data_IF_016394195532
#
_entry.id   IF_016394195532
#
_cell.length_a   1.000
_cell.length_b   1.000
_cell.length_c   1.000
_cell.angle_alpha   90.00
_cell.angle_beta   90.00
_cell.angle_gamma   90.00
#
_symmetry.space_group_name_H-M   'P 1'
#
loop_
_entity.id
_entity.type
_entity.pdbx_description
1 polymer ?
#
# COMPACT_ATOMS: atom_id res chain seq x y z
N UNK A 1 3.94 11.53 46.01
CA UNK A 1 4.39 11.42 47.00
C UNK A 1 4.15 12.63 47.78
N UNK A 2 4.89 13.37 47.89
CA UNK A 2 4.50 15.00 48.03
C UNK A 2 3.30 15.67 48.21
N UNK A 3 3.23 15.87 47.15
CA UNK A 3 1.69 16.37 47.16
C UNK A 3 0.31 15.41 48.04
N UNK A 4 0.80 13.71 47.83
CA UNK A 4 -0.16 13.41 48.81
C UNK A 4 -0.32 13.71 49.90
N UNK A 5 0.99 13.80 50.61
CA UNK A 5 1.38 14.00 52.12
C UNK A 5 0.51 15.16 52.34
N UNK A 6 0.59 16.26 51.13
CA UNK A 6 -0.23 17.88 51.61
C UNK A 6 -1.91 17.56 51.69
N UNK A 7 -2.06 16.32 51.11
CA UNK A 7 -3.75 16.28 50.78
C UNK A 7 -4.29 15.30 52.04
N UNK A 8 -3.40 14.52 52.79
CA UNK A 8 -3.67 13.43 53.82
C UNK A 8 -4.25 12.37 53.19
N UNK A 9 -3.69 12.26 51.76
CA UNK A 9 -3.98 10.84 51.00
C UNK A 9 -3.19 10.03 50.91
N UNK A 10 -2.01 9.67 52.03
CA UNK A 10 -0.93 8.75 52.08
C UNK A 10 -1.43 7.59 52.09
N UNK A 11 -2.34 7.42 53.16
CA UNK A 11 -2.85 6.06 53.48
C UNK A 11 -3.60 5.34 52.08
N UNK A 12 -4.45 6.33 51.16
CA UNK A 12 -5.19 5.53 50.01
C UNK A 12 -4.21 5.84 48.83
N UNK A 13 -3.10 5.85 48.33
CA UNK A 13 -2.06 5.36 47.63
C UNK A 13 -1.50 4.10 47.35
N UNK A 14 -1.96 3.33 45.99
CA UNK A 14 -1.46 2.48 45.74
C UNK A 14 -0.20 2.26 45.38
N UNK A 15 0.04 0.66 45.63
CA UNK A 15 1.77 1.20 45.63
C UNK A 15 2.08 1.02 44.27
N UNK A 16 3.31 1.04 44.11
CA UNK A 16 4.04 1.26 42.71
C UNK A 16 3.89 0.21 42.13
N UNK A 17 3.59 -0.94 42.25
CA UNK A 17 3.50 -2.64 41.45
C UNK A 17 2.28 -2.55 41.03
N UNK A 18 1.15 -2.08 41.93
CA UNK A 18 -0.40 -1.98 41.56
C UNK A 18 -0.45 -0.96 40.47
N UNK A 19 0.04 0.68 40.70
CA UNK A 19 0.26 0.80 39.19
C UNK A 19 0.81 0.47 38.66
N UNK A 20 1.66 0.32 38.49
CA UNK A 20 2.84 -0.39 36.71
C UNK A 20 1.66 -1.77 36.42
N UNK A 21 0.84 -2.84 37.39
CA UNK A 21 0.16 -3.36 36.83
C UNK A 21 -1.05 -3.02 35.94
N UNK A 22 -1.62 -1.87 36.54
CA UNK A 22 -2.92 -1.11 35.97
C UNK A 22 -2.30 -0.63 34.97
N UNK A 23 -1.22 0.06 34.82
CA UNK A 23 -0.87 0.35 33.66
C UNK A 23 -0.51 -0.47 32.36
N UNK A 24 0.48 -1.65 32.55
CA UNK A 24 0.72 -3.06 31.71
C UNK A 24 -0.51 -3.58 30.95
N UNK A 25 -1.81 -3.38 31.97
CA UNK A 25 -3.34 -3.99 31.54
C UNK A 25 -3.49 -2.99 30.63
N UNK A 26 -3.53 -1.70 30.42
CA UNK A 26 -3.92 -0.54 29.73
C UNK A 26 -3.98 -1.15 28.21
N UNK A 27 -4.82 -1.45 27.14
CA UNK A 27 -4.77 -1.82 26.10
C UNK A 27 -3.77 -0.63 25.10
N UNK A 28 -2.42 -1.20 24.50
CA UNK A 28 -1.55 -0.11 23.89
C UNK A 28 -2.81 1.44 22.93
N UNK A 29 -3.46 0.80 22.11
CA UNK A 29 -4.26 2.22 21.49
C UNK A 29 -4.35 3.18 22.39
N UNK A 30 -4.71 2.82 23.89
CA UNK A 30 -5.58 4.00 24.91
C UNK A 30 -4.06 4.52 25.50
N UNK A 31 -2.63 3.69 25.60
CA UNK A 31 -1.53 4.02 26.32
C UNK A 31 -1.36 4.98 25.00
N UNK A 32 -1.19 5.22 23.29
CA UNK A 32 -0.75 5.63 22.55
C UNK A 32 -1.30 6.68 21.79
N UNK A 33 -2.76 7.26 22.87
CA UNK A 33 -3.69 8.01 22.11
C UNK A 33 -3.18 9.32 21.96
N UNK A 34 -2.19 10.11 22.94
CA UNK A 34 -1.98 11.14 22.84
C UNK A 34 -0.50 11.14 22.70
N UNK A 35 0.15 9.98 22.09
CA UNK A 35 1.51 9.79 22.17
C UNK A 35 2.06 9.85 20.43
N UNK A 36 1.21 9.01 19.91
CA UNK A 36 1.35 8.74 18.50
C UNK A 36 0.21 9.29 17.83
N UNK A 37 0.90 9.84 16.87
CA UNK A 37 -0.20 10.26 15.08
C UNK A 37 -0.28 10.30 14.16
N UNK A 38 -0.66 10.57 13.24
CA UNK A 38 -0.73 10.19 11.81
C UNK A 38 -0.75 8.38 11.52
N UNK A 39 -0.03 7.87 10.66
CA UNK A 39 0.31 6.63 10.11
C UNK A 39 0.61 5.46 11.48
N UNK A 40 1.29 6.04 12.08
CA UNK A 40 1.75 5.33 13.16
C UNK A 40 0.48 4.88 14.28
N UNK A 41 -0.44 6.39 14.77
CA UNK A 41 -1.77 5.94 15.57
C UNK A 41 -2.57 4.96 14.64
N UNK A 42 -2.53 5.14 13.14
CA UNK A 42 -3.50 4.63 12.42
C UNK A 42 -3.64 2.84 12.62
N UNK A 43 -1.72 2.39 12.35
CA UNK A 43 -2.09 1.28 12.72
C UNK A 43 -1.94 0.61 13.68
N UNK A 44 -2.16 1.37 15.32
CA UNK A 44 -2.75 0.54 15.85
C UNK A 44 -4.47 0.40 16.50
N UNK A 45 -4.99 0.76 15.14
CA UNK A 45 -6.41 0.60 15.44
C UNK A 45 -6.64 -0.50 14.28
N UNK A 46 -7.92 -1.98 15.12
CA UNK A 46 -8.13 -2.98 14.55
C UNK A 46 -8.59 -2.47 13.34
N UNK A 47 -8.20 -3.27 12.47
CA UNK A 47 -8.52 -3.57 10.53
C UNK A 47 -8.76 -5.24 10.67
N UNK A 48 -9.85 -5.22 9.42
CA UNK A 48 -10.23 -6.13 8.67
C UNK A 48 -9.65 -6.50 7.85
N UNK A 49 -8.55 -7.95 8.05
CA UNK A 49 -8.11 -8.64 6.83
C UNK A 49 -8.60 -8.95 5.79
N UNK A 50 -8.20 -7.94 4.13
CA UNK A 50 -9.00 -8.37 3.05
C UNK A 50 -8.71 -10.00 3.03
N UNK A 51 -9.49 -10.92 2.62
CA UNK A 51 -9.01 -11.93 1.82
C UNK A 51 -9.30 -12.02 0.68
N UNK A 52 -8.67 -12.35 -0.03
CA UNK A 52 -8.36 -12.48 -1.43
C UNK A 52 -8.62 -13.58 -1.99
N UNK A 53 -8.06 -14.75 -1.73
CA UNK A 53 -7.79 -16.37 -2.17
C UNK A 53 -9.20 -16.90 -2.44
N UNK A 54 -10.54 -16.11 -1.85
CA UNK A 54 -11.43 -16.81 -2.24
C UNK A 54 -12.17 -16.04 -4.00
N UNK A 55 -11.29 -15.12 -4.18
CA UNK A 55 -12.15 -14.52 -5.32
C UNK A 55 -11.41 -15.48 -7.00
N UNK A 56 -12.50 -15.17 -7.77
CA UNK A 56 -12.22 -15.85 -8.83
C UNK A 56 -11.02 -14.95 -9.80
N UNK A 57 -10.61 -15.16 -10.81
CA UNK A 57 -9.69 -15.25 -11.45
C UNK A 57 -9.90 -13.80 -12.46
N UNK A 58 -9.49 -12.45 -12.48
CA UNK A 58 -9.85 -11.32 -13.27
C UNK A 58 -10.78 -10.91 -12.09
N UNK A 59 -11.16 -11.32 -10.80
CA UNK A 59 -11.99 -10.21 -9.97
C UNK A 59 -11.72 -9.17 -9.78
N UNK A 60 -10.15 -9.21 -9.22
CA UNK A 60 -9.69 -8.12 -8.95
C UNK A 60 -8.09 -7.77 -9.02
N UNK A 61 -7.89 -6.91 -9.84
CA UNK A 61 -6.25 -6.51 -9.91
C UNK A 61 -5.74 -5.27 -9.46
N UNK A 62 -4.53 -5.62 -8.90
CA UNK A 62 -4.32 -4.36 -7.74
C UNK A 62 -2.48 -3.94 -8.54
N UNK A 63 -2.70 -2.85 -8.77
CA UNK A 63 -1.26 -1.87 -9.39
C UNK A 63 -0.96 -1.43 -8.43
N UNK A 64 0.60 -1.45 -8.46
CA UNK A 64 1.94 -0.67 -7.47
C UNK A 64 2.37 -0.25 -8.46
N UNK A 65 3.59 1.07 -8.13
CA UNK A 65 4.38 1.69 -9.02
C UNK A 65 5.54 1.14 -7.76
N UNK A 66 6.77 0.90 -8.33
CA UNK A 66 8.08 1.15 -7.74
C UNK A 66 8.78 1.24 -8.03
N UNK A 67 10.08 2.10 -7.79
CA UNK A 67 11.41 3.00 -7.94
C UNK A 67 12.35 1.59 -7.92
N UNK A 68 13.17 1.01 -8.59
CA UNK A 68 14.22 0.24 -8.44
C UNK A 68 14.98 0.45 -7.85
N UNK A 69 16.07 -0.40 -6.74
CA UNK A 69 16.60 0.18 -6.44
C UNK A 69 18.51 0.58 -7.18
N UNK A 70 18.14 0.03 -8.46
CA UNK A 70 19.29 -0.40 -9.31
C UNK A 70 19.59 1.11 -9.72
N UNK A 71 20.64 1.33 -10.51
CA UNK A 71 20.55 2.54 -11.37
C UNK A 71 20.78 1.78 -12.87
N UNK A 72 20.57 2.73 -14.33
CA UNK A 72 20.38 2.54 -15.25
C UNK A 72 21.01 3.65 -15.96
N UNK A 73 21.65 3.32 -17.10
CA UNK A 73 21.79 4.92 -17.98
C UNK A 73 20.69 4.97 -19.25
N UNK A 74 20.32 5.86 -19.38
CA UNK A 74 19.48 6.06 -20.35
C UNK A 74 19.67 6.18 -21.59
N UNK A 75 19.83 5.49 -22.66
CA UNK A 75 20.46 5.27 -23.72
C UNK A 75 20.49 6.76 -24.71
N UNK A 76 19.32 7.39 -24.76
CA UNK A 76 19.09 8.70 -25.56
C UNK A 76 19.60 9.96 -24.94
N UNK A 77 19.85 10.18 -23.18
CA UNK A 77 20.28 11.00 -22.66
C UNK A 77 21.92 11.07 -22.05
N UNK A 78 22.20 9.58 -21.80
CA UNK A 78 23.32 8.66 -20.97
C UNK A 78 22.93 9.55 -19.74
N UNK A 79 22.48 9.90 -18.85
CA UNK A 79 22.09 10.46 -17.84
C UNK A 79 22.12 9.03 -16.90
N UNK A 80 22.66 8.92 -16.00
CA UNK A 80 22.25 7.67 -14.81
C UNK A 80 21.01 8.31 -14.07
N UNK A 81 19.90 7.15 -14.07
CA UNK A 81 18.63 7.08 -13.73
C UNK A 81 18.25 6.06 -13.15
N UNK A 82 17.07 5.96 -12.25
CA UNK A 82 16.36 4.60 -11.41
C UNK A 82 15.28 4.76 -11.95
N UNK A 83 15.20 3.23 -12.97
CA UNK A 83 14.08 2.66 -13.12
C UNK A 83 12.92 2.37 -12.46
N UNK A 84 11.78 2.95 -12.88
CA UNK A 84 10.47 2.90 -12.20
C UNK A 84 9.82 1.16 -13.22
N UNK A 85 9.31 0.28 -12.22
CA UNK A 85 8.45 -0.59 -12.54
C UNK A 85 7.59 -0.23 -12.18
N UNK A 86 5.93 -0.78 -12.89
CA UNK A 86 4.38 -0.32 -12.29
C UNK A 86 4.42 -2.06 -12.55
N UNK A 87 3.74 -2.86 -11.73
CA UNK A 87 2.92 -4.29 -11.82
C UNK A 87 1.72 -3.74 -11.38
N UNK A 88 1.47 -5.46 -12.09
CA UNK A 88 -0.68 -5.30 -11.82
C UNK A 88 -0.49 -6.73 -11.62
N UNK A 89 -1.29 -7.21 -10.48
CA UNK A 89 -1.33 -8.66 -9.76
C UNK A 89 -2.91 -8.78 -9.75
N UNK A 90 -3.25 -10.26 -9.96
CA UNK A 90 -4.52 -10.43 -9.90
C UNK A 90 -4.03 -10.78 -8.34
N UNK A 91 -5.18 -10.16 -7.50
CA UNK A 91 -5.08 -10.62 -6.10
C UNK A 91 -5.58 -12.01 -5.89
N UNK A 92 -6.62 -11.94 -6.06
CA UNK A 92 -7.38 -13.74 -5.78
C UNK A 92 -6.00 -14.77 -6.08
N UNK A 93 -5.24 -14.79 -7.34
CA UNK A 93 -3.82 -15.89 -8.17
C UNK A 93 -3.44 -15.40 -7.47
N UNK A 94 -2.69 -14.06 -6.78
CA UNK A 94 -1.37 -13.46 -6.61
C UNK A 94 -0.19 -14.19 -7.88
N UNK A 95 -0.61 -13.65 -8.53
CA UNK A 95 -0.09 -13.57 -10.15
C UNK A 95 -0.20 -12.32 -11.25
N UNK A 96 1.17 -11.96 -11.48
CA UNK A 96 1.68 -10.69 -11.82
C UNK A 96 1.00 -11.05 -13.20
N UNK A 97 -0.05 -10.04 -13.32
CA UNK A 97 -0.71 -10.37 -15.24
C UNK A 97 -0.06 -9.24 -16.25
N UNK A 98 0.23 -8.05 -15.45
CA UNK A 98 1.18 -6.96 -16.39
C UNK A 98 1.85 -6.49 -15.87
N UNK A 99 2.88 -5.81 -16.38
CA UNK A 99 4.43 -4.57 -16.20
C UNK A 99 4.21 -3.93 -16.89
N UNK A 100 5.30 -3.00 -16.81
CA UNK A 100 5.93 -1.92 -17.39
C UNK A 100 7.08 -1.51 -16.49
N UNK A 101 7.89 -1.53 -17.76
CA UNK A 101 9.31 -0.32 -17.01
C UNK A 101 9.22 1.11 -17.48
N UNK A 102 9.21 2.24 -16.56
CA UNK A 102 9.16 3.65 -17.41
C UNK A 102 10.80 4.64 -16.76
N UNK A 103 10.92 5.38 -16.88
CA UNK A 103 12.17 6.35 -16.58
C UNK A 103 11.71 7.13 -14.92
N UNK A 104 10.05 7.28 -14.89
CA UNK A 104 9.38 7.80 -13.92
C UNK A 104 7.83 7.36 -13.99
N UNK A 105 7.51 7.42 -12.38
CA UNK A 105 6.00 7.31 -12.36
C UNK A 105 5.41 7.68 -13.52
N UNK A 106 4.14 7.23 -14.09
CA UNK A 106 3.57 8.12 -15.34
C UNK A 106 2.29 7.13 -15.15
N UNK A 107 1.33 8.01 -15.89
CA UNK A 107 -0.18 7.32 -16.20
C UNK A 107 0.15 5.99 -17.22
N UNK A 108 0.85 6.34 -18.06
CA UNK A 108 1.17 5.99 -19.62
C UNK A 108 2.23 4.25 -19.09
N UNK A 109 3.07 4.42 -18.00
CA UNK A 109 3.23 3.12 -17.55
C UNK A 109 2.39 2.24 -17.00
N UNK A 110 1.28 2.83 -16.01
CA UNK A 110 0.46 1.85 -15.56
C UNK A 110 -0.63 1.67 -16.40
N UNK A 111 -1.14 2.56 -17.48
CA UNK A 111 -1.51 1.68 -18.87
C UNK A 111 -1.09 1.08 -19.26
N UNK A 112 0.46 0.94 -20.00
CA UNK A 112 0.81 -0.17 -20.83
C UNK A 112 0.95 -1.29 -19.86
N UNK A 113 1.18 -1.33 -18.57
CA UNK A 113 0.99 -2.38 -18.00
C UNK A 113 -0.41 -3.25 -17.53
N UNK A 114 -1.66 -2.78 -17.93
CA UNK A 114 -2.45 -2.88 -17.65
C UNK A 114 -3.10 -3.56 -18.92
N UNK A 115 -2.47 -2.82 -20.43
CA UNK A 115 -2.84 -3.25 -21.68
C UNK A 115 -2.44 -4.51 -21.91
N UNK A 116 -0.58 -4.81 -21.53
CA UNK A 116 -0.49 -5.94 -21.20
C UNK A 116 -1.16 -7.33 -20.85
N UNK A 117 -1.69 -6.92 -19.55
CA UNK A 117 -2.12 -7.83 -18.65
C UNK A 117 -3.49 -8.11 -19.31
N UNK A 118 -4.33 -7.14 -19.79
CA UNK A 118 -5.32 -7.30 -20.45
C UNK A 118 -5.78 -8.17 -21.69
N UNK A 119 -4.51 -8.11 -22.52
CA UNK A 119 -4.52 -8.79 -23.69
C UNK A 119 -4.32 -10.49 -23.20
N UNK A 120 -3.25 -10.59 -22.58
CA UNK A 120 -3.14 -11.81 -22.22
C UNK A 120 -3.83 -12.63 -21.17
N UNK A 121 -4.29 -11.94 -20.18
CA UNK A 121 -5.26 -12.72 -19.44
C UNK A 121 -6.63 -12.19 -18.91
N UNK A 122 -7.32 -11.42 -20.01
CA UNK A 122 -8.44 -10.91 -20.29
C UNK A 122 -8.56 -9.36 -19.16
N UNK A 123 -9.67 -9.11 -19.30
CA UNK A 123 -10.02 -8.03 -18.61
C UNK A 123 -10.68 -8.35 -16.86
N UNK A 124 -10.26 -7.43 -16.24
CA UNK A 124 -10.68 -7.51 -14.72
C UNK A 124 -12.07 -6.73 -14.30
N UNK A 125 -12.98 -7.15 -13.30
CA UNK A 125 -13.88 -6.29 -13.17
C UNK A 125 -13.44 -5.37 -12.30
N UNK A 126 -12.59 -5.18 -11.37
CA UNK A 126 -12.10 -4.65 -10.38
C UNK A 126 -10.34 -4.03 -10.49
N UNK A 127 -10.02 -2.77 -10.97
CA UNK A 127 -8.39 -2.18 -10.45
C UNK A 127 -8.93 -1.50 -9.56
N UNK A 128 -7.66 -1.97 -8.22
CA UNK A 128 -7.38 -1.27 -6.84
C UNK A 128 -5.84 -0.97 -7.14
N UNK A 129 -5.64 0.26 -6.94
CA UNK A 129 -4.49 1.15 -6.84
C UNK A 129 -4.41 1.97 -5.94
N UNK A 130 -3.08 2.78 -5.54
CA UNK A 130 -3.27 3.91 -4.70
C UNK A 130 -3.59 5.05 -5.75
N UNK A 131 -3.58 6.32 -4.79
CA UNK A 131 -3.94 7.59 -5.05
C UNK A 131 -2.71 8.60 -5.44
N UNK A 132 -1.85 7.59 -6.13
CA UNK A 132 -0.76 8.06 -6.96
C UNK A 132 -1.25 8.92 -7.84
N UNK A 133 -0.50 10.02 -8.60
CA UNK A 133 -0.63 10.58 -9.95
C UNK A 133 -0.68 9.97 -10.94
N UNK A 134 0.43 9.08 -11.01
CA UNK A 134 -0.08 8.20 -12.54
C UNK A 134 -0.98 7.41 -12.09
N UNK A 135 -1.74 6.44 -10.99
CA UNK A 135 -2.72 5.93 -10.56
C UNK A 135 -4.01 6.01 -10.94
N UNK A 136 -4.30 7.05 -10.71
CA UNK A 136 -5.66 8.27 -10.91
C UNK A 136 -5.43 9.47 -11.59
N UNK A 137 -6.04 9.31 -12.61
CA UNK A 137 -5.42 10.52 -13.87
C UNK A 137 -6.78 10.01 -14.63
N UNK A 138 -7.28 11.21 -15.45
CA UNK A 138 -8.27 11.53 -16.14
C UNK A 138 -8.24 10.57 -17.61
N UNK A 139 -7.01 10.13 -17.81
CA UNK A 139 -6.86 8.97 -19.08
C UNK A 139 -7.67 8.21 -18.44
N UNK A 140 -6.82 7.44 -17.21
CA UNK A 140 -7.59 5.98 -16.62
C UNK A 140 -9.29 6.13 -16.25
N UNK A 141 -9.39 7.08 -15.74
CA UNK A 141 -10.83 7.54 -14.94
C UNK A 141 -12.11 8.48 -15.61
N UNK A 142 -11.80 9.00 -16.98
CA UNK A 142 -12.50 9.56 -17.27
C UNK A 142 -13.78 8.79 -17.62
N UNK A 143 -14.97 9.20 -16.82
CA UNK A 143 -16.58 8.58 -17.32
C UNK A 143 -16.79 7.97 -18.78
N UNK A 144 -16.60 9.12 -19.66
CA UNK A 144 -16.70 8.81 -20.95
C UNK A 144 -15.31 8.42 -21.78
N UNK A 145 -14.44 9.14 -21.93
CA UNK A 145 -13.35 8.97 -22.15
C UNK A 145 -11.73 7.81 -21.91
N UNK A 146 -11.84 7.76 -20.25
CA UNK A 146 -11.10 6.96 -19.22
C UNK A 146 -10.60 5.72 -20.37
N UNK A 147 -9.35 4.56 -20.07
CA UNK A 147 -9.76 3.45 -20.17
C UNK A 147 -10.46 2.75 -19.97
N UNK A 148 -10.24 2.41 -18.42
CA UNK A 148 -10.93 1.78 -17.54
C UNK A 148 -12.60 1.81 -17.50
N UNK A 149 -13.21 2.86 -17.37
CA UNK A 149 -14.47 2.99 -17.57
C UNK A 149 -15.33 3.02 -19.29
N UNK A 150 -14.94 2.35 -20.12
CA UNK A 150 -14.62 2.17 -21.89
C UNK A 150 -14.46 0.99 -21.63
N UNK A 151 -13.85 0.17 -20.76
CA UNK A 151 -13.39 -1.30 -20.62
C UNK A 151 -14.36 -2.04 -19.63
N UNK A 152 -15.35 -1.11 -19.09
CA UNK A 152 -16.49 -1.74 -18.06
C UNK A 152 -15.42 -1.83 -16.08
N UNK A 153 -14.15 -1.47 -16.60
CA UNK A 153 -13.83 -1.44 -15.72
C UNK A 153 -13.73 -0.83 -14.24
N UNK A 154 -14.33 -1.49 -13.00
CA UNK A 154 -14.56 -0.43 -11.68
C UNK A 154 -13.09 0.23 -11.42
N UNK A 155 -12.69 1.07 -10.82
CA UNK A 155 -10.90 1.83 -10.68
C UNK A 155 -11.52 2.16 -8.83
N UNK A 156 -11.09 1.54 -8.17
CA UNK A 156 -10.54 1.24 -6.37
C UNK A 156 -10.03 2.39 -6.21
N UNK A 157 -9.42 3.33 -5.36
CA UNK A 157 -8.02 3.99 -4.85
C UNK A 157 -8.15 3.49 -3.34
N UNK A 158 -7.12 3.13 -2.64
CA UNK A 158 -6.98 2.86 -1.33
C UNK A 158 -7.53 4.20 -0.71
N UNK A 159 -7.81 4.29 0.70
CA UNK A 159 -7.78 5.68 1.61
C UNK A 159 -6.43 5.80 1.62
N UNK A 160 -6.40 6.77 1.62
CA UNK A 160 -5.28 7.59 1.80
C UNK A 160 -4.44 7.45 3.62
N UNK A 161 -3.11 6.79 3.19
CA UNK A 161 -2.63 6.61 4.56
C UNK A 161 -2.89 5.37 5.07
N UNK A 162 -3.49 4.42 4.37
CA UNK A 162 -3.94 3.11 4.83
C UNK A 162 -3.13 1.88 4.13
N UNK A 163 -2.24 1.43 4.67
CA UNK A 163 -1.59 0.75 3.34
C UNK A 163 -1.69 -0.78 3.43
N UNK A 164 -2.70 -1.39 4.52
CA UNK A 164 -2.88 -2.50 4.75
C UNK A 164 -3.77 -3.10 3.24
N UNK A 165 -4.56 -2.55 2.53
CA UNK A 165 -5.15 -3.38 1.66
C UNK A 165 -4.00 -3.99 0.32
N UNK A 166 -2.78 -3.33 0.16
CA UNK A 166 -1.86 -3.71 -0.54
C UNK A 166 -0.94 -4.51 -0.56
N UNK A 167 -0.52 -4.93 0.88
CA UNK A 167 0.26 -5.85 1.65
C UNK A 167 0.53 -7.10 0.68
N UNK A 168 0.11 -7.55 -0.35
CA UNK A 168 -0.20 -8.53 -1.35
C UNK A 168 0.97 -8.06 -2.54
N UNK A 169 0.77 -6.75 -3.17
CA UNK A 169 1.64 -6.24 -3.93
C UNK A 169 2.96 -5.98 -3.60
N UNK A 170 2.80 -4.47 -2.14
CA UNK A 170 3.79 -4.61 -1.74
C UNK A 170 5.13 -5.51 -1.27
N UNK A 171 4.39 -6.97 -1.19
CA UNK A 171 5.80 -7.72 -0.65
C UNK A 171 6.07 -8.03 -2.19
N UNK A 172 5.92 -8.39 -3.21
CA UNK A 172 6.15 -8.31 -4.56
C UNK A 172 6.80 -7.17 -4.91
N UNK A 173 6.96 -6.56 -5.14
CA UNK A 173 7.44 -5.08 -4.75
C UNK A 173 8.86 -5.15 -4.41
N UNK A 174 8.90 -5.47 -3.19
CA UNK A 174 9.77 -5.67 -2.42
C UNK A 174 11.08 -6.71 -2.82
N UNK A 175 10.89 -7.84 -3.44
CA UNK A 175 11.41 -9.47 -3.48
C UNK A 175 11.99 -9.37 -5.22
N UNK A 176 10.94 -8.26 -6.13
CA UNK A 176 11.68 -8.55 -7.55
C UNK A 176 12.58 -8.02 -7.89
N UNK A 177 12.86 -6.66 -7.20
CA UNK A 177 13.68 -6.07 -7.42
C UNK A 177 15.33 -6.47 -7.36
N UNK A 178 14.76 -7.34 -5.84
CA UNK A 178 16.27 -7.91 -5.26
C UNK A 178 16.75 -8.93 -5.89
N UNK A 179 15.90 -9.95 -6.73
CA UNK A 179 16.24 -10.87 -7.68
C UNK A 179 16.51 -10.76 -9.33
N UNK A 180 16.27 -9.76 -9.77
CA UNK A 180 16.58 -8.88 -11.13
C UNK A 180 18.21 -7.85 -10.27
N UNK A 181 18.02 -7.54 -9.11
CA UNK A 181 19.84 -7.23 -9.21
C UNK A 181 20.40 -8.05 -9.06
N UNK A 182 20.49 -8.66 -8.47
CA UNK A 182 21.20 -10.25 -8.16
C UNK A 182 21.82 -11.23 -9.87
N UNK A 183 20.84 -11.10 -10.68
CA UNK A 183 20.63 -11.58 -12.03
C UNK A 183 21.77 -11.14 -13.11
N UNK A 184 22.08 -9.23 -12.57
CA UNK A 184 22.97 -9.06 -13.59
C UNK A 184 24.41 -8.64 -12.40
#
# INVERSE_FOLDING_TARGET
>A
EKHANDAGMLAALPSVHAVRRVLSSVPVIVKERFRSTGSAWRSLNPFVRREWTSLPVNAVWVGDGHCMKMTAFNPLTGNIFRPEVTLVMDAGQRFIVGWSLSLSENVIAVADALRYGMAQHGIPLIYYSDNGGGEKNRVLDADITGILPRLGVEHHTGIPGNPQGRGVIERVNKEIPKDVALSF
#
